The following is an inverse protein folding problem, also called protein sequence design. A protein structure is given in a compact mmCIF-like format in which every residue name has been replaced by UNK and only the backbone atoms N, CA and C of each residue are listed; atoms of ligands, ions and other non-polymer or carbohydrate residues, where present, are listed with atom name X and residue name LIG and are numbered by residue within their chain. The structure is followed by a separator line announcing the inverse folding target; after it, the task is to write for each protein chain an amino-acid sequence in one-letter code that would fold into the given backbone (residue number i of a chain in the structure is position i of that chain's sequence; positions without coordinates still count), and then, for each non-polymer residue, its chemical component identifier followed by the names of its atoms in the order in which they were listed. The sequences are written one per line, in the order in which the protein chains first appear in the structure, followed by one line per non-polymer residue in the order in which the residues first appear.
data_IF_236302979206
#
_entry.id   IF_236302979206
#
_cell.length_a   1.000
_cell.length_b   1.000
_cell.length_c   1.000
_cell.angle_alpha   90.00
_cell.angle_beta   90.00
_cell.angle_gamma   90.00
#
_symmetry.space_group_name_H-M   'P 1'
#
loop_
_entity.id
_entity.type
_entity.pdbx_description
1 polymer ?
#
# COMPACT_ATOMS: atom_id res chain seq x y z
N UNK A 1 1.43 -25.89 4.12
CA UNK A 1 2.14 -25.17 3.65
C UNK A 1 1.89 -24.01 2.80
N UNK A 2 1.40 -22.70 4.20
CA UNK A 2 0.96 -21.37 3.21
C UNK A 2 1.07 -20.43 4.14
N UNK A 3 2.06 -20.38 5.26
CA UNK A 3 2.22 -19.65 6.03
C UNK A 3 3.21 -19.06 6.10
N UNK A 4 4.03 -19.59 5.31
CA UNK A 4 5.64 -19.02 4.93
C UNK A 4 5.58 -17.50 3.88
N UNK A 5 4.70 -18.01 3.01
CA UNK A 5 4.57 -16.78 2.22
C UNK A 5 4.17 -15.19 2.93
N UNK A 6 3.43 -15.41 4.47
CA UNK A 6 3.52 -14.39 4.95
C UNK A 6 4.07 -13.84 6.12
N UNK A 7 5.56 -14.94 6.03
CA UNK A 7 6.17 -14.40 7.58
C UNK A 7 7.13 -13.00 6.50
N UNK A 8 6.94 -12.06 6.57
CA UNK A 8 7.55 -10.43 6.63
C UNK A 8 9.08 -10.97 7.50
N UNK A 9 9.65 -11.62 6.55
CA UNK A 9 11.22 -11.87 7.18
C UNK A 9 12.56 -11.12 6.89
N UNK A 10 12.18 -9.90 6.43
CA UNK A 10 13.30 -8.91 6.11
C UNK A 10 12.21 -7.57 6.11
N UNK A 11 12.70 -6.04 6.54
CA UNK A 11 12.52 -4.62 5.92
C UNK A 11 12.30 -4.74 5.02
N UNK A 12 13.30 -5.47 3.56
CA UNK A 12 13.25 -5.08 2.46
C UNK A 12 11.91 -5.74 1.66
N UNK A 13 11.54 -6.68 2.26
CA UNK A 13 10.14 -7.66 1.85
C UNK A 13 9.17 -6.54 1.84
N UNK A 14 8.95 -5.61 2.77
CA UNK A 14 7.94 -4.68 3.46
C UNK A 14 7.87 -3.69 2.33
N UNK A 15 9.34 -3.49 1.84
CA UNK A 15 8.95 -2.15 0.56
C UNK A 15 8.95 -2.54 -0.43
N UNK A 16 9.08 -4.02 -0.76
CA UNK A 16 9.27 -4.77 -1.96
C UNK A 16 7.29 -5.04 -1.68
N UNK A 17 6.81 -5.41 -1.31
CA UNK A 17 5.84 -5.83 -1.09
C UNK A 17 4.52 -4.35 -0.86
N UNK A 18 5.02 -3.16 -0.47
CA UNK A 18 4.39 -2.07 -0.74
C UNK A 18 4.43 -1.73 -2.24
N UNK A 19 5.52 -1.24 -2.88
CA UNK A 19 5.44 -1.49 -4.47
C UNK A 19 4.65 -1.95 -5.01
N UNK A 20 4.58 -3.47 -4.75
CA UNK A 20 4.07 -4.02 -5.79
C UNK A 20 2.37 -4.00 -5.54
N UNK A 21 1.88 -3.13 -4.31
CA UNK A 21 0.49 -3.25 -3.89
C UNK A 21 -0.08 -1.59 -4.95
N UNK A 22 1.19 -0.36 -5.04
CA UNK A 22 1.08 0.32 -5.17
C UNK A 22 0.88 0.28 -6.90
N UNK A 23 1.78 -0.14 -7.35
CA UNK A 23 1.67 -0.79 -9.16
C UNK A 23 -0.10 -0.97 -9.09
N UNK A 24 -0.57 -2.44 -8.11
CA UNK A 24 -1.51 -2.86 -8.77
C UNK A 24 -2.90 -1.61 -8.61
N UNK A 25 -2.59 -1.13 -7.85
CA UNK A 25 -2.89 0.17 -7.23
C UNK A 25 -3.73 1.04 -8.69
N UNK A 26 -2.34 1.43 -9.23
CA UNK A 26 -2.38 2.17 -10.24
C UNK A 26 -2.86 1.60 -11.79
N UNK A 27 -2.59 0.53 -11.80
CA UNK A 27 -3.38 -0.56 -12.77
C UNK A 27 -4.68 -0.44 -12.65
N UNK A 28 -5.67 -0.92 -11.54
CA UNK A 28 -6.88 -0.20 -11.00
C UNK A 28 -7.52 0.59 -11.32
N UNK A 29 -7.12 1.68 -11.25
CA UNK A 29 -7.26 2.81 -11.59
C UNK A 29 -7.29 3.10 -13.09
N UNK A 30 -5.82 3.16 -13.72
CA UNK A 30 -6.41 2.98 -15.06
C UNK A 30 -7.21 2.48 -15.71
N UNK A 31 -7.26 1.43 -15.54
CA UNK A 31 -8.44 0.29 -15.83
C UNK A 31 -10.14 0.94 -15.62
N UNK A 32 -10.17 1.32 -14.42
CA UNK A 32 -11.31 1.65 -14.35
C UNK A 32 -11.06 3.21 -14.93
N UNK A 33 -10.59 4.13 -15.29
CA UNK A 33 -10.48 5.42 -15.95
C UNK A 33 -11.03 4.75 -17.25
N UNK A 34 -9.80 4.28 -17.72
CA UNK A 34 -10.94 3.67 -19.10
C UNK A 34 -12.10 2.97 -19.72
N UNK A 35 -12.51 2.24 -18.80
CA UNK A 35 -13.81 2.22 -18.36
C UNK A 35 -15.21 3.29 -18.94
N UNK A 36 -14.87 4.13 -17.61
CA UNK A 36 -15.88 5.33 -17.69
C UNK A 36 -15.60 5.71 -18.59
N UNK A 37 -14.05 6.25 -19.82
CA UNK A 37 -14.49 6.91 -20.99
C UNK A 37 -14.96 6.43 -22.01
N UNK A 38 -15.25 4.60 -22.03
CA UNK A 38 -15.62 4.14 -22.50
C UNK A 38 -17.35 4.74 -22.67
N UNK A 39 -17.91 4.25 -21.10
CA UNK A 39 -19.65 4.71 -21.08
C UNK A 39 -19.77 5.53 -21.27
N UNK A 40 -18.64 7.07 -20.82
CA UNK A 40 -19.04 8.26 -21.23
C UNK A 40 -19.43 8.69 -22.60
N UNK A 41 -18.48 7.76 -23.54
CA UNK A 41 -18.32 7.98 -24.92
C UNK A 41 -20.13 7.51 -25.30
N UNK A 42 -20.27 6.29 -25.19
CA UNK A 42 -21.99 5.81 -25.15
C UNK A 42 -22.87 6.73 -24.68
N UNK A 43 -22.86 7.22 -23.82
CA UNK A 43 -23.98 8.31 -22.77
C UNK A 43 -24.84 8.98 -24.49
N UNK A 44 -23.99 9.35 -25.60
CA UNK A 44 -24.86 10.36 -26.32
C UNK A 44 -25.59 9.23 -27.32
N UNK A 45 -25.61 7.63 -27.25
CA UNK A 45 -25.91 7.01 -28.34
C UNK A 45 -27.41 6.65 -27.92
N UNK A 46 -27.85 6.49 -26.71
CA UNK A 46 -28.63 6.04 -26.50
C UNK A 46 -29.75 6.63 -25.29
N UNK A 47 -30.46 6.97 -25.42
CA UNK A 47 -31.38 7.85 -24.56
C UNK A 47 -32.50 7.65 -24.04
N UNK A 48 -33.20 8.37 -22.68
CA UNK A 48 -34.26 7.65 -21.86
C UNK A 48 -33.44 7.24 -20.64
N UNK A 49 -34.83 6.43 -19.74
CA UNK A 49 -34.69 6.05 -18.22
C UNK A 49 -33.32 4.97 -18.10
N UNK A 50 -33.23 4.55 -19.10
CA UNK A 50 -32.15 2.99 -19.15
C UNK A 50 -30.64 4.06 -19.24
N UNK A 51 -30.64 5.03 -19.76
CA UNK A 51 -29.49 5.88 -19.92
C UNK A 51 -28.86 6.32 -18.37
N UNK A 52 -29.88 6.83 -17.96
CA UNK A 52 -29.70 7.85 -17.11
C UNK A 52 -29.57 6.91 -15.75
N UNK A 53 -29.98 5.42 -15.67
CA UNK A 53 -29.77 4.38 -14.70
C UNK A 53 -28.58 4.14 -14.95
N UNK A 54 -28.37 3.33 -16.04
CA UNK A 54 -26.56 3.10 -16.63
C UNK A 54 -25.32 4.03 -15.96
N UNK A 55 -25.60 5.17 -16.38
CA UNK A 55 -25.14 6.69 -15.58
C UNK A 55 -24.13 6.15 -14.34
N UNK A 56 -25.99 6.41 -13.98
CA UNK A 56 -25.83 6.32 -12.26
C UNK A 56 -24.83 4.96 -11.19
N UNK A 57 -25.25 3.94 -12.15
CA UNK A 57 -24.25 2.54 -11.44
C UNK A 57 -22.72 2.88 -11.84
N UNK A 58 -22.38 3.69 -13.02
CA UNK A 58 -21.34 3.77 -13.23
C UNK A 58 -20.17 4.78 -12.91
N UNK A 59 -21.42 5.85 -12.01
CA UNK A 59 -20.68 7.11 -11.26
C UNK A 59 -20.32 6.16 -10.04
N UNK A 60 -21.41 5.20 -9.42
CA UNK A 60 -21.14 4.37 -8.44
C UNK A 60 -19.93 3.76 -8.25
N UNK A 61 -19.38 3.09 -9.40
CA UNK A 61 -18.07 2.82 -9.41
C UNK A 61 -17.08 3.29 -9.50
N UNK A 62 -17.33 4.53 -10.17
CA UNK A 62 -16.24 5.25 -9.96
C UNK A 62 -15.65 5.75 -8.50
N UNK A 63 -17.29 5.81 -7.71
CA UNK A 63 -16.69 6.19 -6.32
C UNK A 63 -16.25 5.24 -5.39
N UNK A 64 -16.41 3.97 -5.34
CA UNK A 64 -16.04 2.35 -5.22
C UNK A 64 -14.76 2.30 -5.09
N UNK A 65 -14.05 2.31 -6.56
CA UNK A 65 -12.67 2.04 -6.87
C UNK A 65 -11.89 3.07 -6.20
N UNK A 66 -11.97 4.82 -6.51
CA UNK A 66 -11.10 5.95 -5.66
C UNK A 66 -11.21 5.42 -4.39
N UNK A 67 -12.17 4.62 -3.80
CA UNK A 67 -12.23 4.02 -2.07
C UNK A 67 -11.11 3.23 -2.21
N UNK A 68 -10.90 2.12 -3.30
CA UNK A 68 -10.17 1.20 -3.56
C UNK A 68 -8.60 1.93 -3.50
N UNK A 69 -8.65 2.52 -4.39
CA UNK A 69 -7.19 3.30 -4.57
C UNK A 69 -6.48 3.64 -3.62
N UNK A 70 -7.34 4.86 -2.83
CA UNK A 70 -7.40 5.51 -1.45
C UNK A 70 -6.50 4.52 -0.13
N UNK A 71 -7.37 3.40 -0.54
CA UNK A 71 -7.04 2.29 0.04
C UNK A 71 -5.44 1.61 0.46
N UNK A 72 -5.28 1.41 -1.13
CA UNK A 72 -4.17 0.71 -1.42
C UNK A 72 -2.99 1.74 -1.02
N UNK A 73 -2.94 2.89 -1.48
CA UNK A 73 -2.21 3.91 -1.21
C UNK A 73 -1.80 4.07 0.38
N UNK A 74 -2.80 3.97 1.06
CA UNK A 74 -3.02 3.96 2.43
C UNK A 74 -1.62 2.99 2.79
N UNK A 75 -2.34 1.51 2.99
CA UNK A 75 -1.22 0.70 2.54
C UNK A 75 0.18 0.47 2.44
N UNK A 76 0.24 0.81 1.13
CA UNK A 76 1.60 1.26 0.34
C UNK A 76 1.94 1.93 1.69
N UNK A 77 1.82 3.38 1.93
CA UNK A 77 2.60 4.03 2.97
C UNK A 77 2.65 3.75 4.31
N UNK A 78 1.79 3.12 4.66
CA UNK A 78 1.62 2.06 6.32
C UNK A 78 3.04 1.22 6.42
N UNK A 79 3.53 0.62 5.24
CA UNK A 79 4.51 -0.66 5.14
C UNK A 79 5.12 0.13 4.91
N UNK A 80 5.83 1.60 4.07
CA UNK A 80 7.07 2.01 4.20
C UNK A 80 7.44 2.95 5.55
N UNK A 81 6.54 3.81 6.13
CA UNK A 81 6.21 3.41 7.31
C UNK A 81 7.05 2.91 8.27
N UNK A 82 6.22 1.94 8.74
CA UNK A 82 6.40 0.72 9.25
C UNK A 82 8.11 -0.11 9.25
N UNK A 83 8.57 0.12 8.14
CA UNK A 83 9.92 -0.48 7.79
C UNK A 83 11.08 0.45 8.01
N UNK A 84 10.61 1.90 7.44
CA UNK A 84 11.43 3.28 7.88
C UNK A 84 11.88 2.91 10.17
N UNK A 85 10.44 2.95 10.25
CA UNK A 85 10.45 2.87 11.87
C UNK A 85 11.36 1.79 12.43
N UNK A 86 11.34 0.30 11.66
CA UNK A 86 12.26 -0.65 12.33
C UNK A 86 13.50 -0.50 12.35
N UNK A 87 13.95 -0.29 10.47
CA UNK A 87 15.23 0.67 10.54
C UNK A 87 16.05 1.63 11.66
N UNK A 88 15.25 2.49 12.12
CA UNK A 88 15.84 3.18 12.99
C UNK A 88 15.87 2.89 14.50
N UNK A 89 14.84 1.70 14.44
CA UNK A 89 14.72 1.32 15.84
C UNK A 89 16.34 0.40 16.09
N UNK A 90 16.22 -0.44 15.48
CA UNK A 90 17.60 -1.22 14.46
C UNK A 90 18.75 -0.50 14.99
N UNK A 91 19.13 0.35 14.47
CA UNK A 91 20.54 1.74 14.46
C UNK A 91 20.59 1.81 15.53
N UNK A 92 18.77 2.64 16.59
CA UNK A 92 19.38 3.07 17.94
C UNK A 92 19.76 1.96 18.90
N UNK A 93 18.57 0.75 18.89
CA UNK A 93 19.69 -0.70 19.72
C UNK A 93 21.18 -1.22 19.37
N UNK A 94 21.98 -0.97 17.88
CA UNK A 94 22.77 -1.17 17.89
C UNK A 94 24.14 -0.35 18.70
N UNK A 95 23.47 1.26 18.44
CA UNK A 95 23.99 2.33 18.86
C UNK A 95 24.41 1.92 20.50
N UNK A 96 23.05 1.92 21.19
CA UNK A 96 23.16 1.30 22.86
C UNK A 96 23.57 0.24 22.92
N UNK A 97 23.82 -1.15 22.31
CA UNK A 97 24.45 -2.18 22.79
C UNK A 97 26.25 -1.60 22.29
N UNK A 98 26.29 -0.95 21.41
CA UNK A 98 27.70 -1.03 21.15
C UNK A 98 28.34 0.68 22.51
N UNK A 99 27.54 1.16 22.78
CA UNK A 99 27.81 1.81 24.34
C UNK A 99 27.93 1.33 25.55
N UNK A 100 26.91 0.01 25.71
CA UNK A 100 27.64 -0.65 26.99
C UNK A 100 28.90 -1.33 27.62
N UNK A 101 29.26 -0.84 28.58
CA UNK A 101 30.97 -1.71 28.50
C UNK A 101 30.80 -2.75 28.76
N UNK A 102 31.24 -3.53 27.89
CA UNK A 102 31.69 -5.09 27.81
C UNK A 102 32.16 -5.76 29.25
N UNK A 103 32.75 -4.82 29.96
CA UNK A 103 33.21 -5.79 31.72
C UNK A 103 33.18 -3.93 32.51
N UNK A 104 32.76 -4.31 33.76
CA UNK A 104 33.71 -3.39 34.87
C UNK A 104 34.69 -4.55 35.09
N UNK A 105 35.63 -3.98 35.03
CA UNK A 105 37.11 -3.88 35.60
C UNK A 105 36.78 -3.46 36.87
N UNK A 106 36.84 -4.59 37.96
CA UNK A 106 37.04 -4.55 39.42
C UNK A 106 38.47 -5.21 39.63
N UNK A 107 39.25 -3.71 39.72
CA UNK A 107 40.79 -3.64 39.47
C UNK A 107 40.84 -4.41 41.30
N UNK A 108 41.24 -5.25 41.26
CA UNK A 108 41.85 -6.57 42.16
C UNK A 108 43.39 -5.13 43.13
N UNK A 109 42.53 -4.90 44.49
CA UNK A 109 43.70 -4.05 45.36
C UNK A 109 43.33 -3.79 46.39
#
# INVERSE_FOLDING_TARGET
MILTELSITDVNDLKTEANNFDQHANEIKKITDQMLELVDSTISCWRGTAQSKYSNQFKGLTDDMKVIYDMCHEYYTDLVEIAKNYETAESDNEARANSLKADVNLVQG
#
